data_IF_027449691985
#
_entry.id   IF_027449691985
#
_cell.length_a   1.000
_cell.length_b   1.000
_cell.length_c   1.000
_cell.angle_alpha   90.00
_cell.angle_beta   90.00
_cell.angle_gamma   90.00
#
_symmetry.space_group_name_H-M   'P 1'
#
loop_
_entity.id
_entity.type
_entity.pdbx_description
1 polymer ?
#
# COMPACT_ATOMS: atom_id res chain seq x y z
N UNK A 1 -17.98 -4.85 11.19
CA UNK A 1 -16.45 -4.24 10.92
C UNK A 1 -16.81 -3.77 12.74
N UNK A 2 -15.27 -3.89 13.07
CA UNK A 2 -14.73 -4.03 14.49
C UNK A 2 -15.04 -2.28 15.00
N UNK A 3 -15.04 -1.71 15.99
CA UNK A 3 -14.94 -0.17 16.05
C UNK A 3 -13.05 0.19 16.11
N UNK A 4 -12.44 -0.57 16.57
CA UNK A 4 -11.11 -0.58 17.14
C UNK A 4 -10.63 -0.51 15.83
N UNK A 5 -11.00 -0.62 14.26
CA UNK A 5 -9.63 -0.77 13.45
C UNK A 5 -9.33 0.57 13.29
N UNK A 6 -8.10 1.21 12.50
CA UNK A 6 -7.90 2.54 12.18
C UNK A 6 -7.49 2.10 10.96
N UNK A 7 -8.09 3.06 9.96
CA UNK A 7 -7.55 3.20 8.62
C UNK A 7 -6.71 4.45 7.96
N UNK A 8 -6.07 4.87 7.27
CA UNK A 8 -4.72 5.69 7.10
C UNK A 8 -5.21 6.24 6.03
N UNK A 9 -6.53 5.89 5.15
CA UNK A 9 -7.23 6.87 4.47
C UNK A 9 -8.43 6.11 4.13
N UNK A 10 -9.49 7.14 3.46
CA UNK A 10 -10.47 7.35 3.37
C UNK A 10 -11.29 6.35 2.25
N UNK A 11 -9.54 6.37 1.40
CA UNK A 11 -9.88 4.95 0.20
C UNK A 11 -9.79 4.21 0.98
N UNK A 12 -8.41 3.50 1.42
CA UNK A 12 -8.70 2.22 2.43
C UNK A 12 -9.76 1.67 3.24
N UNK A 13 -10.32 2.69 3.77
CA UNK A 13 -11.70 2.45 4.69
C UNK A 13 -12.77 1.99 4.04
N UNK A 14 -13.19 2.59 2.56
CA UNK A 14 -14.45 2.57 1.92
C UNK A 14 -13.87 1.40 1.14
N UNK A 15 -12.79 0.88 0.44
CA UNK A 15 -12.30 -0.49 0.09
C UNK A 15 -13.11 -1.54 1.37
N UNK A 16 -12.53 -1.10 2.50
CA UNK A 16 -12.35 -2.23 3.40
C UNK A 16 -14.12 -2.81 3.47
N UNK A 17 -14.54 -1.61 3.71
CA UNK A 17 -16.16 -1.75 4.45
C UNK A 17 -16.66 -2.29 2.96
N UNK A 18 -16.95 -1.79 1.62
CA UNK A 18 -17.42 -2.53 0.48
C UNK A 18 -17.28 -4.11 0.73
N UNK A 19 -16.11 -4.45 0.93
CA UNK A 19 -15.72 -6.13 0.84
C UNK A 19 -15.62 -6.84 1.69
N UNK A 20 -16.13 -5.87 3.43
CA UNK A 20 -17.01 -6.34 4.46
C UNK A 20 -18.03 -6.74 3.85
N UNK A 21 -19.33 -6.25 3.45
CA UNK A 21 -20.12 -5.87 3.28
C UNK A 21 -20.49 -7.05 2.00
N UNK A 22 -19.84 -7.63 1.27
CA UNK A 22 -19.86 -8.98 0.33
C UNK A 22 -19.11 -9.87 1.04
N UNK A 23 -18.69 -9.94 2.13
CA UNK A 23 -18.41 -10.72 2.82
C UNK A 23 -19.69 -11.43 3.56
N UNK A 24 -20.06 -10.32 4.54
CA UNK A 24 -21.36 -10.28 5.07
C UNK A 24 -22.52 -11.30 4.18
N UNK A 25 -22.73 -10.74 3.18
CA UNK A 25 -23.55 -11.04 2.21
C UNK A 25 -23.08 -12.46 1.19
N UNK A 26 -22.22 -13.45 1.98
CA UNK A 26 -21.26 -14.27 1.42
C UNK A 26 -21.15 -14.41 -0.16
N UNK A 27 -20.79 -13.71 -0.39
CA UNK A 27 -20.14 -13.07 -2.24
C UNK A 27 -18.60 -13.66 -2.03
N UNK A 28 -17.69 -13.33 -0.75
CA UNK A 28 -16.52 -13.52 -0.54
C UNK A 28 -16.17 -14.61 0.89
N UNK A 29 -14.74 -15.29 0.63
CA UNK A 29 -14.84 -16.69 2.00
C UNK A 29 -14.56 -15.50 3.04
N UNK A 30 -13.95 -16.24 3.73
CA UNK A 30 -13.63 -15.91 4.99
C UNK A 30 -12.01 -15.44 5.03
N UNK A 31 -11.03 -16.67 4.16
CA UNK A 31 -10.25 -16.10 3.80
C UNK A 31 -9.66 -15.19 3.05
N UNK A 32 -10.29 -14.56 1.98
CA UNK A 32 -10.73 -13.21 1.01
C UNK A 32 -10.42 -11.82 2.23
N UNK A 33 -11.12 -12.14 3.08
CA UNK A 33 -11.94 -11.23 3.90
C UNK A 33 -10.67 -11.14 4.98
N UNK A 34 -9.75 -11.84 5.34
CA UNK A 34 -9.14 -11.85 6.49
C UNK A 34 -7.49 -11.05 5.32
N UNK A 35 -7.40 -11.31 4.25
CA UNK A 35 -6.34 -10.81 3.24
C UNK A 35 -6.25 -9.45 3.42
N UNK A 36 -7.84 -8.91 3.05
CA UNK A 36 -8.33 -7.76 2.95
C UNK A 36 -7.96 -6.75 4.13
N UNK A 37 -8.84 -7.24 5.28
CA UNK A 37 -8.23 -6.69 6.60
C UNK A 37 -6.84 -7.11 6.74
N UNK A 38 -5.56 -7.54 6.85
CA UNK A 38 -3.86 -7.41 6.36
C UNK A 38 -4.09 -6.44 5.53
N UNK A 39 -4.37 -6.27 4.26
CA UNK A 39 -3.62 -5.49 3.26
C UNK A 39 -4.51 -3.98 4.08
N UNK A 40 -5.55 -3.88 4.42
CA UNK A 40 -6.01 -2.48 4.63
C UNK A 40 -5.78 -1.85 6.57
N UNK A 41 -5.33 -2.81 6.87
CA UNK A 41 -4.72 -2.23 8.62
C UNK A 41 -3.76 -2.53 8.64
N UNK A 42 -2.68 -3.03 8.02
CA UNK A 42 -1.36 -2.64 8.28
C UNK A 42 -1.19 -1.37 7.99
N UNK A 43 -0.01 -1.49 9.56
CA UNK A 43 0.24 -0.01 9.91
C UNK A 43 1.06 1.06 8.51
N UNK A 44 1.00 1.90 8.48
CA UNK A 44 1.73 2.88 7.39
C UNK A 44 2.46 3.81 8.35
N UNK A 45 3.81 3.60 7.50
CA UNK A 45 5.11 4.54 8.58
C UNK A 45 5.42 5.68 7.30
N UNK A 46 5.50 6.62 7.69
CA UNK A 46 6.36 7.79 6.76
C UNK A 46 7.62 6.85 6.02
N UNK A 47 8.16 7.11 5.13
CA UNK A 47 9.51 6.96 4.80
C UNK A 47 10.64 8.02 4.36
N UNK A 48 11.60 8.00 4.48
CA UNK A 48 12.35 9.20 3.74
C UNK A 48 12.95 9.20 2.93
N UNK A 49 13.17 10.11 1.92
CA UNK A 49 13.87 9.66 0.56
C UNK A 49 14.75 8.35 0.30
N UNK A 50 15.91 8.53 1.42
CA UNK A 50 17.19 7.62 1.21
C UNK A 50 16.41 5.89 1.32
N UNK A 51 15.36 5.67 2.45
CA UNK A 51 14.57 4.32 2.73
C UNK A 51 13.65 4.36 1.46
N UNK A 52 12.93 5.50 0.86
CA UNK A 52 12.33 4.84 -0.62
C UNK A 52 13.22 3.96 -1.72
N UNK A 53 14.78 5.00 -1.66
CA UNK A 53 16.04 4.49 -2.91
C UNK A 53 16.41 3.02 -2.28
N UNK A 54 16.19 2.72 -0.84
CA UNK A 54 17.23 1.46 -0.46
C UNK A 54 15.61 0.78 -0.80
N UNK A 55 14.33 0.86 -0.56
CA UNK A 55 13.78 0.14 -0.97
C UNK A 55 13.67 -0.38 -2.22
N UNK A 56 13.79 0.23 -3.21
CA UNK A 56 13.18 0.40 -4.64
C UNK A 56 14.52 -0.65 -4.94
N UNK A 57 16.02 -0.43 -4.64
CA UNK A 57 17.44 -0.86 -4.72
C UNK A 57 17.30 -2.31 -4.34
N UNK A 58 16.39 -2.72 -3.11
CA UNK A 58 16.36 -3.74 -2.80
C UNK A 58 15.14 -4.72 -3.48
N UNK A 59 14.39 -4.32 -3.54
CA UNK A 59 13.90 -5.07 -5.24
C UNK A 59 14.04 -5.06 -6.68
N UNK A 60 15.15 -4.69 -6.99
CA UNK A 60 16.01 -4.98 -7.97
C UNK A 60 15.31 -4.28 -9.08
N UNK A 61 14.33 -3.45 -8.76
CA UNK A 61 14.23 -2.35 -10.07
C UNK A 61 14.34 -1.35 -10.25
N UNK A 62 13.84 -0.16 -11.65
CA UNK A 62 13.93 0.73 -12.18
C UNK A 62 12.79 1.93 -11.11
N UNK A 63 13.49 3.01 -11.50
CA UNK A 63 12.29 4.09 -10.92
C UNK A 63 10.99 3.97 -12.05
N UNK A 64 11.17 3.50 -13.03
CA UNK A 64 9.57 3.32 -13.98
C UNK A 64 8.95 2.34 -13.69
N UNK A 65 9.59 0.98 -13.17
CA UNK A 65 9.09 -0.28 -13.05
C UNK A 65 8.46 0.11 -11.60
N UNK A 66 9.33 0.56 -10.75
CA UNK A 66 9.19 0.61 -9.44
C UNK A 66 7.60 1.72 -9.36
N UNK A 67 7.61 2.39 -9.99
CA UNK A 67 6.45 3.27 -10.68
C UNK A 67 5.32 2.50 -10.99
N UNK A 68 5.55 1.88 -11.75
CA UNK A 68 4.31 0.58 -12.49
C UNK A 68 3.24 0.20 -11.29
N UNK A 69 4.07 -0.72 -10.19
CA UNK A 69 3.99 -1.81 -9.23
C UNK A 69 3.07 -0.41 -8.96
N UNK A 70 3.55 0.89 -8.26
CA UNK A 70 2.62 1.65 -7.25
C UNK A 70 1.49 2.31 -8.28
N UNK A 71 1.62 2.28 -9.49
CA UNK A 71 0.56 2.92 -10.34
C UNK A 71 0.60 4.48 -9.51
N UNK A 72 1.92 5.28 -10.02
CA UNK A 72 2.31 6.57 -10.18
C UNK A 72 3.56 6.59 -11.31
N UNK A 73 3.34 8.11 -11.81
CA UNK A 73 4.42 8.23 -12.84
C UNK A 73 5.53 8.26 -12.23
N UNK A 74 6.99 7.88 -12.43
CA UNK A 74 7.92 7.63 -12.71
C UNK A 74 8.24 9.06 -11.98
N UNK A 75 7.93 10.12 -12.60
CA UNK A 75 8.21 11.69 -12.11
C UNK A 75 7.91 11.70 -10.40
N UNK A 76 7.04 11.05 -9.98
CA UNK A 76 6.63 11.08 -8.32
C UNK A 76 7.81 10.24 -7.80
N UNK A 77 7.97 9.04 -8.09
CA UNK A 77 9.09 8.24 -7.62
C UNK A 77 10.59 9.14 -7.34
N UNK A 78 10.86 9.58 -8.58
CA UNK A 78 11.94 10.33 -8.52
C UNK A 78 11.83 11.71 -7.67
N UNK A 79 10.61 12.03 -7.68
CA UNK A 79 10.58 13.45 -6.65
C UNK A 79 10.68 13.01 -5.37
N UNK A 80 10.38 11.55 -4.79
CA UNK A 80 10.35 11.24 -3.41
C UNK A 80 11.65 10.74 -2.82
N UNK A 81 12.41 10.47 -4.20
CA UNK A 81 14.20 9.79 -3.74
C UNK A 81 14.59 11.05 -3.59
N UNK A 82 14.45 12.20 -4.07
CA UNK A 82 15.33 13.23 -4.19
C UNK A 82 14.63 13.99 -3.13
N UNK A 83 13.80 13.92 -2.00
CA UNK A 83 13.14 14.84 -1.41
C UNK A 83 12.45 15.85 -1.15
N UNK A 84 11.87 16.07 -2.65
CA UNK A 84 11.48 17.19 -3.40
C UNK A 84 9.89 16.81 -2.71
N UNK A 85 9.43 15.43 -2.95
CA UNK A 85 7.74 15.40 -2.44
C UNK A 85 7.70 14.45 -1.70
N UNK A 86 6.74 14.03 -0.72
CA UNK A 86 6.83 12.91 -0.18
C UNK A 86 5.58 12.27 -0.73
N UNK A 87 5.74 10.52 -0.29
CA UNK A 87 3.94 10.15 -0.70
C UNK A 87 3.38 10.17 0.28
N UNK A 88 2.32 10.03 -0.21
CA UNK A 88 1.08 10.21 0.65
C UNK A 88 -0.21 9.25 0.41
N UNK A 89 -1.33 9.70 1.35
CA UNK A 89 -2.67 8.17 1.23
C UNK A 89 -1.95 7.01 0.68
N UNK A 90 -2.25 6.32 -0.20
CA UNK A 90 -2.33 4.87 -0.99
C UNK A 90 -1.15 4.39 -0.89
N UNK A 91 -0.29 5.40 -1.58
CA UNK A 91 1.37 5.29 -2.07
C UNK A 91 2.10 5.07 -0.57
N UNK A 92 1.79 5.70 0.54
CA UNK A 92 2.53 4.89 2.08
C UNK A 92 2.27 3.33 2.09
N UNK A 93 0.59 2.75 2.16
CA UNK A 93 0.56 1.91 2.33
C UNK A 93 0.78 1.14 1.55
N UNK A 94 1.16 1.22 -0.14
CA UNK A 94 1.53 0.02 -0.82
C UNK A 94 3.13 0.02 -0.38
N UNK A 95 3.81 1.42 -0.07
CA UNK A 95 5.51 1.19 0.26
C UNK A 95 5.59 0.07 1.67
N UNK A 96 4.55 0.72 2.59
CA UNK A 96 4.69 0.08 3.41
C UNK A 96 4.66 -1.73 3.71
N UNK A 97 3.83 -2.22 2.60
CA UNK A 97 3.09 -3.61 2.05
C UNK A 97 4.55 -4.20 1.38
N UNK A 98 4.89 -3.44 0.60
CA UNK A 98 6.46 -3.60 -0.22
C UNK A 98 7.54 -4.12 0.72
N UNK A 99 7.63 -3.58 1.99
CA UNK A 99 8.84 -3.52 2.94
C UNK A 99 8.04 -4.65 3.87
N UNK A 100 7.40 -4.96 3.69
CA UNK A 100 7.07 -6.16 4.71
C UNK A 100 6.89 -7.74 3.83
N UNK A 101 6.19 -7.52 2.69
CA UNK A 101 6.09 -8.52 1.71
C UNK A 101 6.57 -8.51 0.45
N UNK A 102 7.35 -7.64 -0.22
CA UNK A 102 8.04 -6.98 -1.00
C UNK A 102 7.06 -7.20 -2.40
N UNK A 103 7.67 -6.87 -3.54
CA UNK A 103 6.94 -6.06 -4.97
C UNK A 103 5.73 -6.97 -5.10
N UNK A 104 5.72 -8.55 -5.19
CA UNK A 104 4.84 -9.69 -5.18
C UNK A 104 3.70 -9.65 -4.31
N UNK A 105 3.50 -8.81 -3.44
CA UNK A 105 2.49 -8.71 -2.87
C UNK A 105 1.21 -7.60 -3.46
N UNK A 106 1.78 -6.55 -4.32
CA UNK A 106 1.17 -5.42 -4.59
C UNK A 106 1.25 -5.94 -6.64
N UNK A 107 2.08 -7.11 -6.87
CA UNK A 107 1.69 -7.39 -8.17
C UNK A 107 0.67 -7.44 -8.95
#
# INVERSE_FOLDING_TARGET
MTEDKTYKSDAFAAIHETVSDYYAAGVIDKQTMREFDEACLTPVREFTAEEIQALRKREQVSQAVFARYLNVSKDAVSQWERGEKRPAGSSLKLLSLIERKGLAAIA
#
